data_IF_855325824114
#
_entry.id   IF_855325824114
#
_cell.length_a   1.000
_cell.length_b   1.000
_cell.length_c   1.000
_cell.angle_alpha   90.00
_cell.angle_beta   90.00
_cell.angle_gamma   90.00
#
_symmetry.space_group_name_H-M   'P 1'
#
loop_
_entity.id
_entity.type
_entity.pdbx_description
1 polymer ?
#
# COMPACT_ATOMS: atom_id res chain seq x y z
N UNK A 1 -23.11 -2.85 13.34
CA UNK A 1 -22.12 -3.11 13.15
C UNK A 1 -21.29 -4.19 13.69
N UNK A 2 -20.84 -4.85 12.55
CA UNK A 2 -19.74 -6.24 12.91
C UNK A 2 -18.68 -6.05 12.93
N UNK A 3 -18.57 -5.27 11.44
CA UNK A 3 -16.95 -4.56 11.22
C UNK A 3 -16.29 -6.04 10.68
N UNK A 4 -14.84 -5.64 10.81
CA UNK A 4 -13.96 -6.90 10.49
C UNK A 4 -14.53 -7.85 11.43
N UNK A 5 -14.61 -8.00 12.31
CA UNK A 5 -14.63 -8.75 14.00
C UNK A 5 -15.84 -9.69 13.79
N UNK A 6 -17.03 -9.51 13.17
CA UNK A 6 -18.15 -10.25 12.75
C UNK A 6 -17.87 -10.85 11.23
N UNK A 7 -17.56 -10.10 10.60
CA UNK A 7 -16.90 -10.79 9.26
C UNK A 7 -15.87 -12.23 9.31
N UNK A 8 -14.98 -11.79 10.00
CA UNK A 8 -14.19 -12.87 9.79
C UNK A 8 -14.11 -13.68 11.83
N UNK A 9 -14.92 -13.60 12.32
CA UNK A 9 -15.78 -14.18 13.49
C UNK A 9 -14.97 -14.01 14.58
N UNK A 10 -13.68 -13.08 14.93
CA UNK A 10 -12.53 -12.69 15.96
C UNK A 10 -13.14 -11.78 16.68
N UNK A 11 -13.78 -12.23 17.87
CA UNK A 11 -14.24 -11.74 19.17
C UNK A 11 -12.83 -10.52 19.89
N UNK A 12 -11.60 -10.97 19.45
CA UNK A 12 -10.20 -10.88 20.30
C UNK A 12 -9.88 -9.11 19.58
N UNK A 13 -9.39 -8.44 19.70
CA UNK A 13 -8.35 -7.23 19.06
C UNK A 13 -8.00 -7.02 17.74
N UNK A 14 -8.19 -5.94 17.36
CA UNK A 14 -7.87 -6.17 15.79
C UNK A 14 -6.66 -5.06 15.76
N UNK A 15 -5.56 -4.66 14.89
CA UNK A 15 -4.27 -4.03 14.49
C UNK A 15 -4.83 -4.13 13.01
N UNK A 16 -5.17 -2.80 12.28
CA UNK A 16 -5.09 -2.64 10.76
C UNK A 16 -3.98 -1.70 10.97
N UNK A 17 -3.19 -1.97 9.43
CA UNK A 17 -1.87 -1.07 9.38
C UNK A 17 -2.76 -0.41 8.23
N UNK A 18 -1.91 1.42 7.68
CA UNK A 18 -2.47 2.25 6.65
C UNK A 18 -1.97 1.67 5.20
N UNK A 19 -1.60 0.39 4.98
CA UNK A 19 -1.59 0.41 3.45
C UNK A 19 -0.28 0.81 2.70
N UNK A 20 0.51 1.52 3.43
CA UNK A 20 1.46 2.38 2.78
C UNK A 20 2.35 1.77 2.14
N UNK A 21 3.11 0.83 3.13
CA UNK A 21 4.23 -0.46 2.92
C UNK A 21 3.30 -1.31 1.80
N UNK A 22 2.27 -1.31 1.51
CA UNK A 22 1.68 -2.09 0.66
C UNK A 22 2.37 -1.82 -0.58
N UNK A 23 1.63 -0.50 -0.76
CA UNK A 23 2.11 0.47 -2.04
C UNK A 23 3.44 0.71 -2.26
N UNK A 24 3.98 0.99 -1.37
CA UNK A 24 5.50 0.71 -1.99
C UNK A 24 6.04 -0.34 -2.24
N UNK A 25 5.54 -1.53 -1.62
CA UNK A 25 6.30 -3.05 -2.40
C UNK A 25 5.46 -3.44 -3.56
N UNK A 26 4.77 -3.09 -4.10
CA UNK A 26 4.02 -2.96 -5.78
C UNK A 26 4.54 -1.69 -6.38
N UNK A 27 5.45 -0.72 -5.75
CA UNK A 27 6.14 0.10 -6.83
C UNK A 27 7.24 -0.53 -7.41
N UNK A 28 7.79 -1.04 -6.36
CA UNK A 28 9.70 -1.73 -6.62
C UNK A 28 9.98 -2.89 -8.28
N UNK A 29 8.73 -3.06 -9.04
CA UNK A 29 9.16 -3.66 -9.88
C UNK A 29 8.71 -2.76 -11.53
N UNK A 30 8.72 -1.49 -11.04
CA UNK A 30 8.72 -0.50 -12.12
C UNK A 30 10.35 0.11 -12.01
N UNK A 31 10.93 -0.05 -12.68
CA UNK A 31 12.04 0.78 -13.20
C UNK A 31 11.96 1.48 -14.46
N UNK A 32 12.18 2.86 -14.58
CA UNK A 32 12.47 3.61 -15.49
C UNK A 32 13.00 2.57 -16.80
N UNK A 33 13.41 3.02 -18.08
CA UNK A 33 13.86 3.02 -19.10
C UNK A 33 15.40 3.58 -18.88
N UNK A 34 15.44 4.42 -18.64
CA UNK A 34 16.66 5.68 -18.56
C UNK A 34 17.67 5.23 -17.47
N UNK A 35 17.93 4.11 -16.50
CA UNK A 35 18.73 3.59 -15.79
C UNK A 35 18.72 3.89 -14.14
N UNK A 36 17.88 5.08 -13.75
CA UNK A 36 17.74 5.93 -12.56
C UNK A 36 17.67 4.51 -11.66
N UNK A 37 17.89 4.76 -10.24
CA UNK A 37 17.79 3.38 -9.11
C UNK A 37 16.72 2.84 -8.65
N UNK A 38 16.05 1.65 -8.46
CA UNK A 38 15.49 0.88 -7.95
C UNK A 38 16.35 -0.18 -7.55
N UNK A 39 16.56 0.01 -6.05
CA UNK A 39 16.88 -1.42 -5.24
C UNK A 39 16.93 -0.98 -3.36
N UNK A 40 16.24 -1.44 -2.70
CA UNK A 40 16.32 -3.05 -2.28
C UNK A 40 14.81 -3.48 -2.32
N UNK A 41 14.43 -3.96 -2.73
CA UNK A 41 13.60 -5.69 -2.58
C UNK A 41 13.97 -6.87 -2.37
N UNK A 42 14.96 -6.72 -1.48
CA UNK A 42 15.68 -7.50 -0.74
C UNK A 42 14.91 -8.22 0.73
N UNK A 43 14.32 -9.47 0.44
CA UNK A 43 13.49 -10.35 1.61
C UNK A 43 12.16 -9.97 1.80
N UNK A 44 11.48 -11.12 1.17
CA UNK A 44 10.04 -11.94 1.74
C UNK A 44 8.96 -11.11 0.81
N UNK A 45 8.96 -11.84 -0.23
CA UNK A 45 7.76 -12.12 -0.89
C UNK A 45 7.71 -13.42 -1.74
N UNK A 46 7.06 -14.45 -1.23
CA UNK A 46 6.73 -15.57 -1.21
C UNK A 46 5.97 -15.84 -2.80
N UNK A 47 6.14 -16.21 -3.68
CA UNK A 47 5.75 -17.02 -4.72
C UNK A 47 4.27 -16.62 -4.80
N UNK A 48 4.04 -15.42 -5.27
CA UNK A 48 2.66 -15.19 -6.43
C UNK A 48 2.93 -14.71 -7.73
N UNK A 49 2.81 -15.63 -8.53
CA UNK A 49 2.74 -15.49 -9.95
C UNK A 49 1.76 -13.92 -10.18
N UNK A 50 1.73 -13.01 -10.51
CA UNK A 50 1.01 -11.81 -11.92
C UNK A 50 1.66 -10.64 -11.66
N UNK A 51 2.94 -10.46 -11.98
CA UNK A 51 3.50 -9.17 -12.65
C UNK A 51 3.49 -9.36 -13.99
N UNK A 52 2.27 -9.28 -14.24
CA UNK A 52 1.90 -9.49 -15.71
C UNK A 52 2.37 -8.09 -16.10
N UNK A 53 3.83 -7.93 -16.82
CA UNK A 53 4.20 -6.51 -18.11
C UNK A 53 3.13 -5.53 -18.30
N UNK A 54 4.04 -4.26 -17.71
CA UNK A 54 4.01 -3.49 -18.58
C UNK A 54 3.03 -1.90 -17.77
N UNK A 55 2.78 -2.16 -16.22
CA UNK A 55 2.19 -0.99 -15.86
C UNK A 55 2.65 -0.85 -14.12
N UNK A 56 3.59 0.18 -13.91
CA UNK A 56 3.52 0.70 -12.49
C UNK A 56 2.32 0.72 -11.52
N UNK A 57 2.33 0.08 -10.46
CA UNK A 57 1.20 0.25 -9.56
C UNK A 57 1.18 1.55 -8.59
N UNK A 58 2.33 1.68 -8.17
CA UNK A 58 2.43 3.25 -7.56
C UNK A 58 2.90 4.09 -8.91
N UNK A 59 1.43 5.40 -8.75
CA UNK A 59 1.82 6.17 -9.83
C UNK A 59 3.04 7.20 -9.51
N UNK A 60 2.25 8.24 -8.23
CA UNK A 60 2.92 9.24 -7.85
C UNK A 60 2.91 9.41 -6.19
N UNK A 61 3.47 10.00 -5.46
CA UNK A 61 3.53 10.10 -4.20
C UNK A 61 4.10 11.71 -3.93
N UNK A 62 3.02 12.44 -3.14
CA UNK A 62 3.30 13.60 -3.04
C UNK A 62 2.56 13.87 -1.19
N UNK A 63 2.58 15.30 -0.60
CA UNK A 63 2.18 15.74 0.60
C UNK A 63 0.82 14.97 0.51
N UNK A 64 0.04 14.75 -0.43
CA UNK A 64 -1.07 14.78 -0.25
C UNK A 64 -1.67 13.13 0.25
N UNK A 65 -0.53 12.84 -0.33
CA UNK A 65 -0.73 11.00 -0.13
C UNK A 65 -0.28 10.58 -1.56
N UNK A 66 -0.60 9.35 -1.97
CA UNK A 66 0.07 8.56 -2.92
C UNK A 66 -1.21 7.56 -3.38
N UNK A 67 -0.63 8.47 -5.09
CA UNK A 67 -1.47 7.43 -6.10
C UNK A 67 -1.22 6.25 -6.76
N UNK A 68 -2.24 5.45 -7.07
CA UNK A 68 -1.86 3.85 -7.36
C UNK A 68 -2.62 3.62 -8.15
N UNK A 69 -2.26 2.27 -9.16
CA UNK A 69 -3.27 1.67 -9.71
C UNK A 69 -3.70 0.43 -8.86
N UNK A 70 -4.86 -0.04 -9.19
CA UNK A 70 -5.62 -1.14 -8.46
C UNK A 70 -5.36 -2.19 -9.24
N UNK A 71 -4.85 -3.28 -8.52
CA UNK A 71 -4.39 -4.34 -9.14
C UNK A 71 -5.65 -5.16 -9.70
N UNK A 72 -6.88 -5.10 -9.73
CA UNK A 72 -8.04 -6.01 -9.36
C UNK A 72 -8.71 -5.50 -10.78
N UNK A 73 -8.72 -4.43 -11.19
CA UNK A 73 -9.27 -3.13 -12.38
C UNK A 73 -8.35 -2.54 -13.52
N UNK A 74 -7.19 -2.09 -12.95
CA UNK A 74 -6.64 -0.89 -13.21
C UNK A 74 -6.80 0.85 -12.95
N UNK A 75 -7.90 0.62 -11.93
CA UNK A 75 -8.56 1.82 -11.56
C UNK A 75 -7.50 2.49 -11.33
N UNK A 76 -7.49 3.96 -11.20
CA UNK A 76 -6.58 5.12 -10.54
C UNK A 76 -7.21 5.28 -9.18
N UNK A 77 -6.37 5.08 -7.95
CA UNK A 77 -6.70 5.38 -6.43
C UNK A 77 -5.98 6.51 -5.88
N UNK A 78 -6.10 7.08 -5.08
CA UNK A 78 -5.59 7.87 -4.15
C UNK A 78 -5.80 7.71 -2.28
N UNK A 79 -4.75 7.24 -1.87
CA UNK A 79 -4.41 6.73 -0.53
C UNK A 79 -4.29 8.14 0.02
N UNK A 80 -4.80 8.50 1.08
CA UNK A 80 -4.17 9.94 2.12
C UNK A 80 -3.97 9.28 3.41
N UNK A 81 -3.68 10.06 4.17
CA UNK A 81 -3.71 10.20 6.05
C UNK A 81 -5.28 10.06 6.11
N UNK A 82 -6.09 10.82 5.70
CA UNK A 82 -7.86 11.12 5.77
C UNK A 82 -8.41 9.54 5.55
N UNK A 83 -7.92 9.19 4.11
CA UNK A 83 -8.83 7.95 3.37
C UNK A 83 -8.41 6.50 4.56
N UNK A 84 -7.10 6.66 4.68
CA UNK A 84 -6.90 5.84 5.40
C UNK A 84 -7.08 5.06 6.70
N UNK A 85 -7.17 6.41 7.34
CA UNK A 85 -7.77 6.28 8.42
C UNK A 85 -9.64 5.96 8.68
N UNK A 86 -10.23 6.60 7.72
CA UNK A 86 -11.73 6.65 7.43
C UNK A 86 -12.01 5.13 7.01
N UNK A 87 -11.20 4.29 6.22
CA UNK A 87 -11.67 2.86 6.10
C UNK A 87 -11.10 2.00 7.55
N UNK A 88 -10.17 2.04 8.40
CA UNK A 88 -9.74 1.91 9.57
C UNK A 88 -10.79 1.38 10.64
N UNK A 89 -11.59 2.78 10.44
CA UNK A 89 -12.71 2.80 11.34
C UNK A 89 -13.86 2.16 10.66
N UNK A 90 -14.07 2.20 9.47
CA UNK A 90 -15.09 1.65 8.74
C UNK A 90 -15.02 0.09 8.76
N UNK A 91 -13.56 -0.40 8.92
CA UNK A 91 -13.57 -1.70 9.27
C UNK A 91 -13.74 -1.75 11.29
N UNK A 92 -13.61 -0.91 11.73
CA UNK A 92 -14.29 -1.29 13.53
C UNK A 92 -12.61 -1.66 14.04
N UNK A 93 -11.57 -1.36 13.38
CA UNK A 93 -10.28 -1.60 13.84
C UNK A 93 -10.35 -1.30 15.82
N UNK A 94 -9.85 -2.21 16.66
CA UNK A 94 -9.52 -1.81 17.59
C UNK A 94 -7.74 -0.87 17.95
N UNK A 95 -7.19 -0.92 16.87
CA UNK A 95 -5.78 0.21 16.67
C UNK A 95 -5.64 0.62 15.51
N UNK A 96 -5.57 1.65 15.05
CA UNK A 96 -5.12 2.28 13.93
C UNK A 96 -3.94 2.49 13.94
N UNK A 97 -3.04 2.39 12.62
CA UNK A 97 -1.61 2.68 12.34
C UNK A 97 -1.58 3.88 11.12
N UNK A 98 -1.11 4.91 11.34
CA UNK A 98 -1.02 6.04 10.72
C UNK A 98 -0.67 5.66 9.34
N UNK A 99 -0.94 6.58 8.50
CA UNK A 99 -0.47 6.16 7.11
C UNK A 99 0.96 6.82 7.61
N UNK A 100 2.46 6.41 7.19
CA UNK A 100 3.71 6.87 6.76
C UNK A 100 4.27 7.10 5.66
N UNK A 101 5.30 7.66 5.65
CA UNK A 101 5.89 8.13 4.00
C UNK A 101 7.07 7.29 4.43
N UNK A 102 7.49 6.45 3.20
CA UNK A 102 8.79 6.24 3.22
C UNK A 102 9.94 6.93 2.62
N UNK A 103 10.40 7.70 3.09
CA UNK A 103 11.44 8.94 2.19
C UNK A 103 12.20 8.20 1.26
N UNK A 104 12.11 8.84 0.45
CA UNK A 104 12.69 8.43 -1.15
C UNK A 104 13.97 8.49 -0.58
N UNK A 105 14.92 7.24 -0.96
CA UNK A 105 16.76 7.35 -0.82
C UNK A 105 17.31 8.53 -1.56
N UNK A 106 17.41 9.22 -1.61
CA UNK A 106 18.25 10.26 -2.13
C UNK A 106 19.14 10.65 -1.42
N UNK A 107 19.60 9.85 -1.08
CA UNK A 107 21.39 10.17 -0.41
C UNK A 107 22.13 10.51 -1.65
N UNK A 108 22.68 11.59 -1.13
CA UNK A 108 23.50 12.26 -2.02
C UNK A 108 24.78 11.69 -2.98
#
# INVERSE_FOLDING_TARGET
>A
AGGLHAFIGRRRPIITDSGGFQLFSLGDVARAPDGSALREAGELKSRSRAAKEGSPCLLSVSERGATFRSYRDGSRLLLTPESSVAAQKAFGSDIIIPLDELPSNDVG
#
